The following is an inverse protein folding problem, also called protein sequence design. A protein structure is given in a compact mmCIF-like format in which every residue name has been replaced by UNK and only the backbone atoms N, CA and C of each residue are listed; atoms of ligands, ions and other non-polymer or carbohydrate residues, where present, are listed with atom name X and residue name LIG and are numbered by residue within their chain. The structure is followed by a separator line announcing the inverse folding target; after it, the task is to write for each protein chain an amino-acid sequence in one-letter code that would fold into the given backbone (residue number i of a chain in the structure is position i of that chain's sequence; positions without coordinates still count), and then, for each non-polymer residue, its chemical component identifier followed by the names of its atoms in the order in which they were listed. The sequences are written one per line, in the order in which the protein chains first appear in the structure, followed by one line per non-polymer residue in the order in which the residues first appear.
data_IF_687633280174
#
_entry.id   IF_687633280174
#
_cell.length_a   1.000
_cell.length_b   1.000
_cell.length_c   1.000
_cell.angle_alpha   90.00
_cell.angle_beta   90.00
_cell.angle_gamma   90.00
#
_symmetry.space_group_name_H-M   'P 1'
#
loop_
_entity.id
_entity.type
_entity.pdbx_description
1 polymer ?
#
# COMPACT_ATOMS: atom_id res chain seq x y z
N UNK A 1 -54.57 -67.94 17.26
CA UNK A 1 -54.25 -67.01 17.08
C UNK A 1 -53.57 -65.68 17.75
N UNK A 2 -52.23 -65.58 18.34
CA UNK A 2 -51.21 -64.56 17.86
C UNK A 2 -51.51 -63.55 18.99
N UNK A 3 -50.39 -63.59 19.34
CA UNK A 3 -50.08 -62.88 20.47
C UNK A 3 -48.95 -61.76 20.03
N UNK A 4 -49.51 -60.32 19.89
CA UNK A 4 -48.50 -59.27 19.44
C UNK A 4 -47.68 -58.46 20.65
N UNK A 5 -46.44 -58.94 20.05
CA UNK A 5 -45.85 -58.33 21.36
C UNK A 5 -45.17 -57.13 20.57
N UNK A 6 -45.84 -55.83 21.09
CA UNK A 6 -44.77 -54.28 20.74
C UNK A 6 -43.68 -54.20 21.15
N UNK A 7 -42.62 -54.05 20.53
CA UNK A 7 -41.52 -53.67 20.61
C UNK A 7 -41.41 -51.84 20.59
N UNK A 8 -40.91 -51.60 21.86
CA UNK A 8 -40.95 -50.42 21.57
C UNK A 8 -39.50 -49.76 21.61
N UNK A 9 -38.98 -49.68 20.03
CA UNK A 9 -37.37 -48.88 19.87
C UNK A 9 -37.31 -47.48 20.37
N UNK A 10 -36.66 -47.20 21.58
CA UNK A 10 -36.08 -46.25 21.96
C UNK A 10 -35.21 -45.44 21.36
N UNK A 11 -35.38 -44.62 20.69
CA UNK A 11 -34.38 -43.48 19.79
C UNK A 11 -33.63 -42.44 20.93
N UNK A 12 -32.17 -42.25 20.93
CA UNK A 12 -31.56 -41.22 21.66
C UNK A 12 -31.54 -40.27 20.97
N UNK A 13 -32.18 -38.79 21.46
CA UNK A 13 -32.40 -37.40 21.14
C UNK A 13 -30.73 -37.28 21.76
N UNK A 14 -30.42 -37.02 20.62
CA UNK A 14 -28.93 -36.46 20.84
C UNK A 14 -28.84 -34.84 20.87
N UNK A 15 -28.84 -34.27 22.01
CA UNK A 15 -28.87 -33.06 22.26
C UNK A 15 -27.81 -32.00 21.71
N UNK A 16 -27.90 -31.57 20.94
CA UNK A 16 -27.19 -31.23 19.99
C UNK A 16 -26.62 -29.47 20.47
N UNK A 17 -25.74 -29.09 21.53
CA UNK A 17 -25.34 -27.78 22.00
C UNK A 17 -24.33 -27.22 20.98
N UNK A 18 -25.58 -26.17 20.75
CA UNK A 18 -25.79 -24.69 20.41
C UNK A 18 -24.18 -23.97 20.43
N UNK A 19 -23.22 -23.90 20.39
CA UNK A 19 -21.96 -22.81 21.15
C UNK A 19 -22.46 -21.51 20.00
N UNK A 20 -22.15 -20.69 20.63
CA UNK A 20 -22.62 -19.34 19.99
C UNK A 20 -21.08 -18.78 19.52
N UNK A 21 -21.13 -18.70 18.04
CA UNK A 21 -20.35 -18.28 17.46
C UNK A 21 -20.03 -16.49 17.72
N UNK A 22 -18.61 -16.62 18.15
CA UNK A 22 -19.06 -15.13 18.57
C UNK A 22 -17.95 -14.62 17.42
N UNK A 23 -18.39 -13.58 16.40
CA UNK A 23 -18.03 -12.59 15.51
C UNK A 23 -16.75 -12.25 16.04
N UNK A 24 -15.43 -13.18 14.77
CA UNK A 24 -14.33 -12.19 15.20
C UNK A 24 -14.42 -11.30 13.97
N UNK A 25 -14.45 -10.22 14.37
CA UNK A 25 -14.21 -8.67 13.85
C UNK A 25 -13.25 -8.70 13.59
N UNK A 26 -13.11 -9.12 12.32
CA UNK A 26 -12.12 -8.95 11.15
C UNK A 26 -11.18 -7.20 11.28
N UNK A 27 -9.80 -8.00 11.88
CA UNK A 27 -9.35 -6.18 11.54
C UNK A 27 -8.99 -6.14 10.23
N UNK A 28 -9.31 -4.46 9.89
CA UNK A 28 -9.53 -3.98 8.86
C UNK A 28 -7.98 -3.62 8.59
N UNK A 29 -7.06 -4.41 7.49
CA UNK A 29 -5.93 -4.40 7.11
C UNK A 29 -5.59 -3.15 7.13
N UNK A 30 -4.65 -2.05 7.07
CA UNK A 30 -4.33 -0.44 6.62
C UNK A 30 -4.05 -0.67 5.56
N UNK A 31 -4.44 0.45 4.34
CA UNK A 31 -4.74 -0.13 3.31
C UNK A 31 -2.89 0.27 2.77
N UNK A 32 -2.06 -0.34 2.58
CA UNK A 32 -0.22 -0.06 1.93
C UNK A 32 -0.31 1.79 1.70
N UNK A 33 1.17 1.78 1.84
CA UNK A 33 1.68 2.99 1.70
C UNK A 33 2.40 3.35 0.45
N UNK A 34 2.21 4.03 -0.55
CA UNK A 34 3.18 4.31 -1.52
C UNK A 34 3.51 5.65 -1.00
N UNK A 35 4.78 5.82 -0.85
CA UNK A 35 5.48 6.84 -0.99
C UNK A 35 6.30 7.30 -1.85
N UNK A 36 6.02 8.94 -2.88
CA UNK A 36 7.13 9.18 -3.81
C UNK A 36 8.07 10.34 -3.13
N UNK A 37 9.37 9.80 -3.35
CA UNK A 37 10.61 10.83 -2.65
C UNK A 37 10.51 11.03 -4.00
N UNK A 38 10.74 12.45 -4.38
CA UNK A 38 10.86 13.42 -5.22
C UNK A 38 11.30 14.70 -4.85
N UNK A 39 11.25 15.26 -6.65
CA UNK A 39 11.26 16.88 -6.40
C UNK A 39 9.93 17.45 -6.59
N UNK A 40 10.64 19.13 -7.45
CA UNK A 40 9.56 19.85 -7.67
C UNK A 40 8.54 19.13 -7.85
N UNK A 41 8.22 18.15 -8.90
CA UNK A 41 7.37 17.54 -10.06
C UNK A 41 6.17 16.72 -8.73
N UNK A 42 6.80 15.90 -7.74
CA UNK A 42 6.14 15.32 -6.66
C UNK A 42 5.51 16.38 -5.68
N UNK A 43 6.21 17.34 -5.35
CA UNK A 43 6.13 18.56 -4.57
C UNK A 43 4.75 19.32 -5.40
N UNK A 44 4.25 19.33 -6.67
CA UNK A 44 3.15 20.17 -6.60
C UNK A 44 3.71 21.49 -7.32
N UNK A 45 4.94 21.82 -7.42
CA UNK A 45 5.58 23.00 -7.14
C UNK A 45 4.56 23.97 -8.37
N UNK A 46 3.85 25.19 -8.11
CA UNK A 46 3.24 25.85 -8.84
C UNK A 46 1.43 25.64 -8.71
N UNK A 47 1.37 24.11 -8.18
CA UNK A 47 -0.12 23.85 -8.07
C UNK A 47 0.09 23.59 -6.98
N UNK A 48 -1.89 23.66 -6.85
CA UNK A 48 -2.90 23.13 -5.68
C UNK A 48 -2.56 21.66 -5.29
N UNK A 49 -2.28 21.42 -3.77
CA UNK A 49 -2.72 20.40 -3.51
C UNK A 49 -3.10 18.97 -4.01
N UNK A 50 -4.36 19.48 -4.53
CA UNK A 50 -4.94 17.96 -5.06
C UNK A 50 -4.71 17.84 -6.55
N UNK A 51 -3.98 19.09 -7.28
CA UNK A 51 -3.29 18.81 -8.54
C UNK A 51 -2.05 17.99 -8.63
N UNK A 52 -1.07 17.96 -7.71
CA UNK A 52 0.15 17.26 -7.49
C UNK A 52 0.09 15.91 -7.51
N UNK A 53 0.56 15.90 -8.07
CA UNK A 53 1.42 13.92 -8.51
C UNK A 53 1.20 13.31 -7.41
N UNK A 54 1.38 13.11 -6.41
CA UNK A 54 0.87 12.19 -5.08
C UNK A 54 -0.61 12.05 -4.88
N UNK A 55 -1.51 13.25 -5.03
CA UNK A 55 -3.41 13.30 -4.92
C UNK A 55 -4.21 12.67 -6.30
N UNK A 56 -3.35 13.14 -7.38
CA UNK A 56 -3.54 12.37 -8.71
C UNK A 56 -3.02 10.96 -8.78
N UNK A 57 -1.88 10.35 -7.91
CA UNK A 57 -2.19 8.93 -8.37
C UNK A 57 -2.67 8.08 -7.27
N UNK A 58 -2.84 8.94 -5.75
CA UNK A 58 -3.82 8.12 -4.97
C UNK A 58 -5.18 7.92 -5.81
N UNK A 59 -5.57 9.64 -6.76
CA UNK A 59 -7.06 9.07 -7.11
C UNK A 59 -7.15 7.79 -8.75
N UNK A 60 -6.25 7.80 -9.15
CA UNK A 60 -6.05 7.01 -9.90
C UNK A 60 -5.91 5.42 -10.05
N UNK A 61 -5.24 5.53 -8.97
CA UNK A 61 -5.03 4.06 -7.94
C UNK A 61 -6.16 3.40 -7.48
N UNK A 62 -7.48 4.54 -6.86
CA UNK A 62 -8.61 3.83 -6.42
C UNK A 62 -9.75 4.07 -7.51
N UNK A 63 -9.27 4.64 -8.67
CA UNK A 63 -10.86 4.49 -10.28
C UNK A 63 -9.82 3.20 -10.53
N UNK A 64 -8.54 2.48 -10.52
CA UNK A 64 -8.54 0.87 -11.08
C UNK A 64 -8.71 0.10 -10.21
N UNK A 65 -9.61 0.46 -8.69
CA UNK A 65 -9.52 -0.42 -8.08
C UNK A 65 -8.56 -1.01 -6.99
N UNK A 66 -7.28 -0.42 -6.87
CA UNK A 66 -6.18 -0.47 -6.25
C UNK A 66 -6.25 0.83 -4.87
N UNK A 67 -6.44 -0.07 -3.67
CA UNK A 67 -6.53 0.48 -2.52
C UNK A 67 -5.03 0.50 -1.87
N UNK A 68 -4.92 2.19 -1.91
CA UNK A 68 -3.57 2.38 -1.69
C UNK A 68 -3.67 3.84 -1.10
N UNK A 69 -2.78 4.15 -0.08
CA UNK A 69 -2.43 5.56 0.30
C UNK A 69 -1.17 6.15 -0.40
N UNK A 70 -1.31 6.97 -1.01
CA UNK A 70 0.15 7.83 -1.22
C UNK A 70 0.52 9.00 -0.92
N UNK A 71 1.85 8.75 0.06
CA UNK A 71 2.08 9.84 0.39
C UNK A 71 3.50 10.77 -0.35
N UNK A 72 3.22 11.74 -0.71
CA UNK A 72 4.44 13.00 -1.51
C UNK A 72 5.08 13.38 -0.25
N UNK A 73 6.65 13.20 -0.73
CA UNK A 73 7.89 13.11 -0.18
C UNK A 73 8.86 14.21 -1.11
N UNK A 74 7.80 14.80 -1.91
CA UNK A 74 8.54 16.12 -2.76
C UNK A 74 9.52 17.02 -1.87
N UNK A 75 10.67 17.74 -2.41
CA UNK A 75 11.35 18.96 -2.19
C UNK A 75 11.70 19.32 -3.61
N UNK A 76 11.05 20.78 -3.88
CA UNK A 76 11.46 21.30 -5.00
C UNK A 76 13.02 21.69 -4.90
N UNK A 77 13.81 21.37 -6.20
CA UNK A 77 15.33 21.71 -6.24
C UNK A 77 16.11 20.67 -5.64
N UNK A 78 15.38 19.36 -5.44
CA UNK A 78 16.13 17.92 -5.15
C UNK A 78 16.44 17.80 -5.89
N UNK A 79 18.31 17.30 -5.87
CA UNK A 79 18.79 16.51 -6.58
C UNK A 79 19.00 15.09 -5.99
N UNK A 80 19.60 14.01 -6.89
CA UNK A 80 19.49 12.42 -6.49
C UNK A 80 20.46 12.60 -5.01
N UNK A 81 21.17 13.37 -4.98
CA UNK A 81 22.13 13.43 -3.53
C UNK A 81 21.42 14.35 -2.76
N UNK A 82 20.47 14.99 -2.83
CA UNK A 82 19.73 15.64 -2.16
C UNK A 82 18.37 14.79 -1.48
N UNK A 83 18.10 13.81 -2.22
CA UNK A 83 16.94 12.47 -2.70
C UNK A 83 17.58 12.03 -0.99
N UNK A 84 18.48 11.34 -1.75
CA UNK A 84 19.11 10.32 -0.75
C UNK A 84 19.85 10.55 0.63
N UNK A 85 20.19 11.96 0.88
CA UNK A 85 20.14 12.53 2.10
C UNK A 85 19.32 12.08 3.16
N UNK A 86 18.45 12.54 2.38
CA UNK A 86 16.61 12.56 3.36
C UNK A 86 15.98 11.34 3.39
N UNK A 87 16.59 10.20 2.88
CA UNK A 87 16.06 9.11 1.99
C UNK A 87 14.85 8.52 3.60
N UNK A 88 15.92 8.36 4.96
CA UNK A 88 15.36 7.89 6.13
C UNK A 88 14.26 8.58 6.85
N UNK A 89 14.75 9.98 6.67
CA UNK A 89 13.38 11.01 7.29
C UNK A 89 12.21 10.68 6.09
N UNK A 90 12.04 10.08 5.04
CA UNK A 90 11.15 10.64 3.69
C UNK A 90 10.36 9.85 3.51
N UNK A 91 11.30 8.65 3.71
CA UNK A 91 10.82 6.74 3.83
C UNK A 91 10.56 6.31 4.72
N UNK A 92 9.24 6.16 5.37
CA UNK A 92 8.85 6.11 7.02
C UNK A 92 8.70 4.62 7.28
N UNK A 93 8.85 3.69 7.73
CA UNK A 93 9.28 2.72 7.72
C UNK A 93 7.42 1.51 7.45
N UNK A 94 6.65 2.39 7.50
CA UNK A 94 5.62 2.04 7.07
C UNK A 94 5.13 2.21 5.37
N UNK A 95 6.09 2.41 4.95
CA UNK A 95 6.33 2.53 3.22
C UNK A 95 6.12 1.36 2.93
N UNK A 96 5.34 0.79 1.84
CA UNK A 96 5.23 -0.71 1.12
C UNK A 96 5.76 -0.62 0.25
N UNK A 97 5.63 0.84 -0.64
CA UNK A 97 6.47 0.88 -2.20
C UNK A 97 6.61 2.24 -1.99
N UNK A 98 8.13 2.27 -2.40
CA UNK A 98 8.98 3.51 -2.54
C UNK A 98 8.83 4.11 -4.21
N UNK A 99 8.81 4.77 -4.54
CA UNK A 99 8.64 5.49 -5.78
C UNK A 99 9.86 6.42 -5.66
N UNK A 100 10.57 6.65 -6.74
CA UNK A 100 11.91 7.48 -6.87
C UNK A 100 11.75 7.93 -7.85
N UNK A 101 11.55 9.37 -7.79
CA UNK A 101 11.38 10.37 -8.54
C UNK A 101 12.42 11.35 -8.56
N UNK A 102 13.65 11.49 -8.96
CA UNK A 102 15.25 12.76 -9.21
C UNK A 102 15.63 12.29 -10.53
N UNK A 103 16.29 13.50 -10.35
CA UNK A 103 17.59 13.42 -11.14
C UNK A 103 17.22 14.24 -12.29
N UNK A 104 16.01 15.39 -12.27
CA UNK A 104 15.90 16.15 -13.44
C UNK A 104 16.26 17.68 -13.20
N UNK A 105 16.79 18.00 -11.60
CA UNK A 105 17.55 19.01 -11.11
C UNK A 105 19.18 18.76 -11.13
N UNK A 106 19.50 17.69 -11.30
CA UNK A 106 20.37 17.28 -11.61
C UNK A 106 20.98 17.40 -13.22
N UNK A 107 20.30 17.09 -13.91
CA UNK A 107 20.46 16.95 -15.52
C UNK A 107 20.04 19.05 -15.59
N UNK A 108 19.44 19.46 -14.88
CA UNK A 108 19.80 20.97 -15.23
C UNK A 108 20.79 21.66 -14.55
N UNK A 109 21.55 21.01 -13.47
CA UNK A 109 22.80 21.68 -13.26
C UNK A 109 24.29 21.18 -13.80
N UNK A 110 23.63 20.55 -14.82
CA UNK A 110 24.86 19.86 -15.67
C UNK A 110 25.52 18.75 -14.96
N UNK A 111 25.17 17.94 -14.12
CA UNK A 111 25.52 16.67 -13.33
C UNK A 111 25.57 15.77 -13.90
N UNK A 112 26.80 14.93 -14.46
CA UNK A 112 27.45 13.61 -15.04
C UNK A 112 26.26 12.38 -14.72
N UNK A 113 25.70 11.78 -15.97
CA UNK A 113 25.06 10.51 -15.70
C UNK A 113 25.78 9.52 -14.96
N UNK A 114 26.84 9.30 -15.05
CA UNK A 114 27.95 8.44 -14.12
C UNK A 114 27.47 8.33 -12.79
N UNK A 115 27.62 9.75 -12.02
CA UNK A 115 26.89 9.93 -10.63
C UNK A 115 25.85 9.21 -9.99
N UNK A 116 24.74 9.59 -11.24
CA UNK A 116 23.45 9.42 -10.67
C UNK A 116 22.97 8.29 -10.93
N UNK A 117 23.31 7.25 -11.66
CA UNK A 117 23.45 6.49 -12.39
C UNK A 117 23.21 4.88 -11.10
N UNK A 118 24.24 5.46 -10.34
CA UNK A 118 23.77 4.43 -9.15
C UNK A 118 23.24 4.50 -7.94
N UNK A 119 22.40 5.63 -8.32
CA UNK A 119 21.43 6.30 -7.38
C UNK A 119 20.09 5.84 -8.06
N UNK A 120 19.70 5.38 -9.20
CA UNK A 120 18.27 5.02 -9.74
C UNK A 120 18.28 3.52 -10.21
N UNK A 121 17.93 2.53 -8.90
CA UNK A 121 17.70 1.75 -9.24
C UNK A 121 16.93 1.04 -7.65
N UNK A 122 15.61 1.39 -7.58
CA UNK A 122 15.34 0.28 -6.72
C UNK A 122 13.53 -0.26 -6.80
N UNK A 123 13.33 -0.94 -7.76
CA UNK A 123 11.54 -1.65 -7.48
C UNK A 123 11.48 -2.62 -6.84
N UNK A 124 10.50 -2.75 -6.22
CA UNK A 124 10.19 -3.91 -5.20
C UNK A 124 10.73 -4.27 -3.79
N UNK A 125 10.11 -3.52 -3.05
CA UNK A 125 9.31 -4.94 -1.67
C UNK A 125 8.26 -4.84 -1.69
N UNK A 126 7.85 -6.23 -1.90
CA UNK A 126 6.36 -6.58 -1.92
C UNK A 126 4.82 -6.11 -2.02
N UNK A 127 4.32 -7.08 -3.15
CA UNK A 127 3.04 -7.50 -2.92
C UNK A 127 2.06 -6.68 -3.61
N UNK A 128 2.13 -5.95 -4.20
CA UNK A 128 1.23 -4.31 -5.13
C UNK A 128 1.06 -5.20 -6.13
N UNK A 129 0.30 -6.41 -6.89
CA UNK A 129 -0.28 -6.56 -7.90
C UNK A 129 -1.08 -5.26 -8.80
N UNK A 130 -0.25 -4.75 -9.67
CA UNK A 130 -1.14 -3.54 -10.72
C UNK A 130 -1.07 -4.30 -11.42
N UNK A 131 -2.76 -4.36 -11.88
CA UNK A 131 -3.21 -4.82 -12.86
C UNK A 131 -2.89 -4.08 -14.17
#
# INVERSE_FOLDING_TARGET
MTSRRMLITALPVLLASGLPASPVLAAQARPPVVTILGDSITAGYGLRAAEALPFQLEAALKASGVVARVRGAGVSGDTTAGGLARLAFSVQPDTAVCVVELGGNDFLQGIEPGFFKQFLLFFALSGIDIP
#
